data_IF_856224762162
#
_entry.id   IF_856224762162
#
_cell.length_a   1.000
_cell.length_b   1.000
_cell.length_c   1.000
_cell.angle_alpha   90.00
_cell.angle_beta   90.00
_cell.angle_gamma   90.00
#
_symmetry.space_group_name_H-M   'P 1'
#
loop_
_entity.id
_entity.type
_entity.pdbx_description
1 polymer ?
#
# COMPACT_ATOMS: atom_id res chain seq x y z
N UNK A 1 8.10 -17.33 1.12
CA UNK A 1 6.77 -16.78 1.12
C UNK A 1 6.90 -18.34 2.10
N UNK A 2 6.64 -18.81 1.92
CA UNK A 2 6.88 -20.87 2.60
C UNK A 2 7.54 -20.52 3.87
N UNK A 3 8.70 -20.41 3.76
CA UNK A 3 9.59 -20.25 4.97
C UNK A 3 9.17 -19.31 6.10
N UNK A 4 8.75 -17.85 5.36
CA UNK A 4 8.14 -16.85 6.62
C UNK A 4 6.78 -17.05 7.07
N UNK A 5 6.28 -17.84 5.99
CA UNK A 5 4.84 -17.77 6.93
C UNK A 5 4.52 -19.04 7.46
N UNK A 6 5.92 -20.23 7.22
CA UNK A 6 5.68 -21.62 8.51
C UNK A 6 6.43 -20.19 9.47
N UNK A 7 7.50 -19.52 9.38
CA UNK A 7 7.96 -19.03 10.97
C UNK A 7 7.05 -18.37 11.81
N UNK A 8 6.32 -17.37 10.62
CA UNK A 8 5.33 -16.78 11.45
C UNK A 8 3.65 -17.50 12.01
N UNK A 9 3.87 -18.78 11.69
CA UNK A 9 2.71 -19.93 12.32
C UNK A 9 3.15 -20.60 13.25
N UNK A 10 4.49 -21.22 13.13
CA UNK A 10 4.98 -21.54 14.28
C UNK A 10 5.23 -20.51 15.46
N UNK A 11 5.59 -19.33 15.02
CA UNK A 11 5.78 -18.22 16.35
C UNK A 11 4.22 -18.23 16.82
N UNK A 12 2.82 -18.12 16.30
CA UNK A 12 1.66 -18.51 16.62
C UNK A 12 1.03 -20.14 17.71
N UNK A 13 2.03 -20.73 16.85
CA UNK A 13 1.67 -22.11 17.20
C UNK A 13 2.46 -22.63 18.31
N UNK A 14 3.43 -21.69 18.61
CA UNK A 14 4.92 -22.14 20.30
C UNK A 14 3.91 -21.65 21.32
N UNK A 15 3.14 -20.47 20.94
CA UNK A 15 2.59 -19.64 22.06
C UNK A 15 1.37 -20.19 22.42
N UNK A 16 0.95 -21.20 21.22
CA UNK A 16 -0.54 -21.75 21.64
C UNK A 16 -0.08 -23.05 22.46
N UNK A 17 1.11 -23.52 22.41
CA UNK A 17 1.60 -24.95 22.65
C UNK A 17 2.51 -25.00 24.56
N UNK A 18 2.97 -24.00 24.97
CA UNK A 18 3.57 -23.81 26.04
C UNK A 18 2.91 -23.67 27.03
N UNK A 19 1.52 -23.62 27.34
CA UNK A 19 0.45 -23.76 28.52
C UNK A 19 0.00 -24.69 28.85
N UNK A 20 0.28 -25.70 29.81
CA UNK A 20 -0.05 -27.00 30.00
C UNK A 20 0.27 -26.69 31.24
N UNK A 21 0.07 -25.77 32.32
CA UNK A 21 -0.05 -25.55 33.91
C UNK A 21 -1.23 -24.95 34.97
N UNK A 22 -2.07 -25.21 35.23
CA UNK A 22 -3.48 -24.55 35.57
C UNK A 22 -3.38 -23.28 36.34
N UNK A 23 -2.45 -23.58 37.28
CA UNK A 23 -2.90 -21.94 38.20
C UNK A 23 -1.66 -20.88 37.51
N UNK A 24 -1.53 -21.06 36.35
CA UNK A 24 -0.92 -19.88 36.02
C UNK A 24 -1.64 -19.62 34.36
N UNK A 25 -2.73 -20.12 34.69
CA UNK A 25 -3.50 -20.11 33.24
C UNK A 25 -4.75 -18.94 33.48
N UNK A 26 -5.03 -18.14 34.26
CA UNK A 26 -5.87 -17.04 34.41
C UNK A 26 -5.27 -16.06 34.14
N UNK A 27 -4.04 -15.39 34.89
CA UNK A 27 -3.12 -13.95 34.58
C UNK A 27 -2.64 -14.42 33.31
N UNK A 28 -2.59 -15.22 32.56
CA UNK A 28 -2.19 -15.83 30.83
C UNK A 28 -3.41 -14.95 30.16
N UNK A 29 -4.29 -15.72 30.47
CA UNK A 29 -5.62 -15.86 29.50
C UNK A 29 -6.02 -13.90 29.81
N UNK A 30 -5.90 -13.69 31.07
CA UNK A 30 -6.41 -11.87 31.13
C UNK A 30 -5.70 -11.00 30.27
N UNK A 31 -4.39 -11.35 29.81
CA UNK A 31 -3.36 -11.24 29.35
C UNK A 31 -3.67 -11.55 27.83
N UNK A 32 -3.63 -12.45 27.23
CA UNK A 32 -4.54 -12.85 25.93
C UNK A 32 -5.49 -12.10 25.62
N UNK A 33 -6.80 -11.48 26.55
CA UNK A 33 -8.05 -10.95 26.38
C UNK A 33 -7.10 -9.49 25.87
N UNK A 34 -6.72 -8.58 26.66
CA UNK A 34 -5.85 -7.55 25.96
C UNK A 34 -5.50 -7.65 24.96
N UNK A 35 -4.63 -8.53 24.41
CA UNK A 35 -4.52 -9.14 22.89
C UNK A 35 -5.58 -8.69 22.14
N UNK A 36 -6.28 -9.84 22.10
CA UNK A 36 -7.74 -10.07 21.61
C UNK A 36 -8.53 -8.64 21.33
N UNK A 37 -8.64 -7.49 22.58
CA UNK A 37 -8.78 -6.46 22.57
C UNK A 37 -8.61 -5.13 21.43
N UNK A 38 -7.08 -5.28 21.63
CA UNK A 38 -6.15 -4.34 20.78
C UNK A 38 -6.07 -4.93 19.22
N UNK A 39 -6.16 -6.21 18.84
CA UNK A 39 -5.99 -6.66 17.30
C UNK A 39 -7.54 -6.32 17.06
N UNK A 40 -8.50 -6.88 17.76
CA UNK A 40 -9.53 -6.48 17.46
C UNK A 40 -10.52 -4.71 17.02
N UNK A 41 -9.91 -4.04 17.46
CA UNK A 41 -10.25 -2.55 17.80
C UNK A 41 -9.08 -1.82 16.63
N UNK A 42 -8.00 -2.45 16.01
CA UNK A 42 -6.92 -1.74 15.42
C UNK A 42 -7.66 -2.61 13.74
N UNK A 43 -8.36 -3.76 13.67
CA UNK A 43 -8.42 -4.43 12.64
C UNK A 43 -9.26 -3.63 11.74
N UNK A 44 -10.12 -3.05 11.81
CA UNK A 44 -11.39 -2.07 11.53
C UNK A 44 -10.84 -0.62 10.96
N UNK A 45 -9.15 -0.71 11.33
CA UNK A 45 -8.35 0.71 11.01
C UNK A 45 -7.68 0.17 9.64
N UNK A 46 -7.13 -1.01 9.54
CA UNK A 46 -6.70 -1.16 7.97
C UNK A 46 -7.80 -1.05 7.25
N UNK A 47 -8.91 -1.34 7.55
CA UNK A 47 -10.40 -1.57 6.27
C UNK A 47 -10.85 0.33 5.57
N UNK A 48 -11.29 0.68 6.97
CA UNK A 48 -10.89 2.22 6.60
C UNK A 48 -11.02 2.83 7.96
N UNK A 49 -9.25 3.30 7.82
CA UNK A 49 -9.14 4.14 9.34
C UNK A 49 -9.99 5.36 9.89
N UNK A 50 -10.52 6.18 9.12
CA UNK A 50 -11.79 7.33 9.61
C UNK A 50 -12.72 6.99 10.19
N UNK A 51 -13.45 6.09 9.33
CA UNK A 51 -14.89 5.65 9.72
C UNK A 51 -14.82 4.23 11.05
N UNK A 52 -13.20 3.85 11.15
CA UNK A 52 -13.18 3.15 12.10
C UNK A 52 -12.82 3.80 13.53
N UNK A 53 -11.80 4.81 13.64
CA UNK A 53 -12.06 6.07 14.40
C UNK A 53 -12.85 6.61 14.88
N UNK A 54 -14.05 7.06 13.82
CA UNK A 54 -14.87 8.32 13.94
C UNK A 54 -16.13 6.95 14.86
N UNK A 55 -16.31 5.64 14.60
CA UNK A 55 -17.42 5.32 14.62
C UNK A 55 -17.05 4.64 16.30
N UNK A 56 -15.41 3.86 16.39
CA UNK A 56 -15.33 4.01 17.78
C UNK A 56 -15.55 4.72 18.62
N UNK A 57 -15.12 6.13 18.56
CA UNK A 57 -14.82 7.36 19.22
C UNK A 57 -16.02 7.47 19.74
N UNK A 58 -17.06 7.27 18.77
CA UNK A 58 -19.00 8.41 18.72
C UNK A 58 -19.09 7.14 19.54
N UNK A 59 -19.39 5.71 19.39
CA UNK A 59 -19.75 4.69 19.91
C UNK A 59 -19.57 4.64 21.49
N UNK A 60 -17.96 5.10 21.95
CA UNK A 60 -17.51 4.54 23.12
C UNK A 60 -18.13 6.14 24.12
N UNK A 61 -18.37 7.48 23.21
CA UNK A 61 -19.46 8.69 23.82
C UNK A 61 -20.24 8.45 24.06
N UNK A 62 -21.15 7.49 23.16
CA UNK A 62 -22.37 7.06 23.92
C UNK A 62 -22.98 5.95 24.49
N UNK A 63 -21.63 5.32 25.59
CA UNK A 63 -21.67 4.51 26.23
C UNK A 63 -21.76 3.08 25.96
N UNK A 64 -20.86 2.90 24.29
CA UNK A 64 -21.24 1.84 24.03
C UNK A 64 -19.26 1.31 23.82
N UNK A 65 -18.83 0.59 24.95
CA UNK A 65 -17.30 0.76 25.03
C UNK A 65 -17.13 -1.28 25.49
N UNK A 66 -16.24 -1.46 24.91
CA UNK A 66 -15.46 -2.43 25.97
C UNK A 66 -14.45 -1.71 26.82
N UNK A 67 -13.61 -2.52 27.81
CA UNK A 67 -13.03 -2.62 28.96
C UNK A 67 -11.73 -1.69 28.54
N UNK A 68 -10.82 -1.79 27.39
CA UNK A 68 -9.67 -1.34 26.03
C UNK A 68 -10.20 -0.05 25.60
N UNK A 69 -11.08 0.18 24.85
CA UNK A 69 -11.60 1.39 24.81
C UNK A 69 -11.87 2.92 25.69
N UNK A 70 -13.00 2.26 26.83
CA UNK A 70 -13.46 3.07 27.81
C UNK A 70 -12.26 3.57 28.25
N UNK A 71 -10.74 3.19 28.87
CA UNK A 71 -10.08 3.46 29.15
C UNK A 71 -8.57 4.00 28.48
N UNK A 72 -8.90 3.99 27.18
CA UNK A 72 -7.99 4.36 25.81
C UNK A 72 -8.20 6.04 25.61
N UNK A 73 -6.82 6.80 25.60
CA UNK A 73 -7.19 8.50 25.95
C UNK A 73 -7.45 8.68 24.60
N UNK A 74 -6.95 8.09 23.48
CA UNK A 74 -7.36 8.36 22.07
C UNK A 74 -8.78 8.67 21.95
N UNK A 75 -10.14 7.38 22.30
CA UNK A 75 -11.30 7.04 21.82
C UNK A 75 -11.66 7.89 22.93
N UNK A 76 -11.26 8.40 24.36
CA UNK A 76 -12.09 9.23 24.43
C UNK A 76 -12.09 10.68 24.52
N UNK A 77 -11.72 11.21 23.51
CA UNK A 77 -12.01 12.70 23.36
C UNK A 77 -12.30 13.17 21.97
N UNK A 78 -13.42 14.35 22.50
CA UNK A 78 -14.15 14.52 21.71
C UNK A 78 -13.45 15.78 19.98
N UNK A 79 -12.40 16.00 20.66
CA UNK A 79 -11.59 16.53 19.62
C UNK A 79 -11.44 15.48 18.30
N UNK A 80 -11.45 14.18 18.89
CA UNK A 80 -10.90 12.47 17.97
C UNK A 80 -12.19 12.34 17.22
N UNK A 81 -13.29 12.25 17.69
CA UNK A 81 -14.40 12.13 17.03
C UNK A 81 -15.01 13.50 15.86
N UNK A 82 -14.60 14.64 16.26
CA UNK A 82 -15.17 15.79 15.29
C UNK A 82 -13.80 15.47 14.55
N UNK A 83 -12.54 15.42 14.28
CA UNK A 83 -11.70 15.65 13.37
C UNK A 83 -12.11 14.47 12.44
N UNK A 84 -11.84 12.96 13.53
CA UNK A 84 -12.50 11.99 12.24
C UNK A 84 -13.37 11.73 11.18
N UNK A 85 -14.77 12.34 12.31
CA UNK A 85 -16.13 12.73 11.32
C UNK A 85 -16.03 13.63 10.45
N UNK A 86 -15.28 14.89 10.29
CA UNK A 86 -15.05 15.45 9.23
C UNK A 86 -14.00 14.59 8.05
N UNK A 87 -13.29 14.49 8.52
CA UNK A 87 -11.95 13.60 7.86
C UNK A 87 -13.07 12.75 7.20
N UNK A 88 -13.78 11.62 7.51
CA UNK A 88 -14.79 10.35 7.36
C UNK A 88 -15.87 11.14 6.02
N UNK A 89 -16.52 12.19 6.72
CA UNK A 89 -17.68 13.15 6.21
C UNK A 89 -16.67 13.56 4.72
N UNK A 90 -15.72 14.19 4.89
CA UNK A 90 -14.79 14.56 3.53
C UNK A 90 -14.53 13.32 2.59
N UNK A 91 -14.07 12.21 3.00
CA UNK A 91 -14.10 11.06 2.25
C UNK A 91 -15.29 10.55 1.76
N UNK A 92 -16.14 10.23 2.43
CA UNK A 92 -17.61 9.99 1.95
C UNK A 92 -18.07 10.53 1.12
N UNK A 93 -18.30 11.89 1.09
CA UNK A 93 -18.21 13.20 -0.20
C UNK A 93 -17.54 12.90 -1.59
N UNK A 94 -16.36 12.84 -1.18
CA UNK A 94 -15.41 12.49 -2.81
C UNK A 94 -15.85 11.06 -2.77
N UNK A 95 -15.78 10.43 -2.11
CA UNK A 95 -15.86 8.62 -2.76
C UNK A 95 -17.12 8.65 -3.49
N UNK A 96 -18.38 9.17 -3.70
CA UNK A 96 -19.71 9.59 -4.03
C UNK A 96 -20.20 10.09 -4.99
N UNK A 97 -19.40 11.38 -4.74
CA UNK A 97 -20.04 12.58 -5.78
C UNK A 97 -18.78 12.58 -6.81
N UNK A 98 -17.48 12.40 -6.26
CA UNK A 98 -16.19 13.00 -7.27
C UNK A 98 -15.68 11.54 -7.53
N UNK A 99 -15.98 10.67 -7.55
CA UNK A 99 -16.03 9.14 -8.42
C UNK A 99 -16.68 9.25 -9.67
N UNK A 100 -17.10 9.46 -9.86
CA UNK A 100 -17.74 10.10 -11.72
C UNK A 100 -16.81 10.20 -12.79
N UNK A 101 -16.31 11.40 -12.13
CA UNK A 101 -15.64 11.84 -13.29
C UNK A 101 -14.02 11.59 -13.40
N UNK A 102 -13.52 11.67 -14.77
CA UNK A 102 -12.30 10.45 -14.82
C UNK A 102 -11.19 11.75 -14.52
N UNK A 103 -11.39 12.92 -14.18
CA UNK A 103 -10.59 14.07 -13.93
C UNK A 103 -10.54 13.90 -12.20
N UNK A 104 -11.55 13.88 -11.62
CA UNK A 104 -11.57 13.62 -9.96
C UNK A 104 -10.95 11.87 -9.47
N UNK A 105 -11.44 11.30 -10.34
CA UNK A 105 -11.03 10.08 -10.34
C UNK A 105 -8.99 10.27 -9.32
N UNK A 106 -8.30 11.21 -9.98
CA UNK A 106 -7.03 11.55 -9.36
C UNK A 106 -7.01 11.99 -8.09
N UNK A 107 -7.79 12.73 -7.40
CA UNK A 107 -8.44 13.22 -5.85
C UNK A 107 -8.76 12.09 -5.44
N UNK A 108 -9.31 11.05 -5.60
CA UNK A 108 -10.13 10.11 -5.01
C UNK A 108 -8.60 8.88 -5.05
N UNK A 109 -7.93 8.91 -5.58
CA UNK A 109 -6.84 7.52 -5.48
C UNK A 109 -5.43 8.38 -4.29
N UNK A 110 -5.38 10.17 -4.81
CA UNK A 110 -4.46 10.77 -3.34
C UNK A 110 -5.21 10.29 -1.89
N UNK A 111 -6.55 10.32 -1.68
CA UNK A 111 -7.52 10.34 -1.02
C UNK A 111 -6.83 8.75 -0.24
N UNK A 112 -7.32 7.75 -1.13
CA UNK A 112 -6.57 6.28 -1.21
C UNK A 112 -5.35 5.73 -0.33
N UNK A 113 -4.69 6.75 -1.05
CA UNK A 113 -3.08 6.43 -0.45
C UNK A 113 -2.71 7.44 0.58
N UNK A 114 -3.41 8.58 1.06
CA UNK A 114 -3.18 9.37 2.21
C UNK A 114 -4.13 8.16 3.58
N UNK A 115 -5.17 7.92 3.28
CA UNK A 115 -6.09 6.69 3.85
C UNK A 115 -5.21 5.64 4.29
N UNK A 116 -4.39 4.82 3.31
CA UNK A 116 -3.68 4.08 3.30
C UNK A 116 -2.39 4.83 4.51
N UNK A 117 -1.72 5.73 4.49
CA UNK A 117 -0.96 6.36 5.20
C UNK A 117 -1.06 6.34 7.16
N UNK A 118 -2.13 6.53 7.27
CA UNK A 118 -3.16 7.09 7.97
C UNK A 118 -3.55 5.84 8.53
N UNK A 119 -4.06 4.75 8.42
CA UNK A 119 -4.10 3.88 9.01
C UNK A 119 -2.69 3.44 9.57
N UNK A 120 -1.47 3.22 9.40
CA UNK A 120 -0.87 2.96 9.96
C UNK A 120 -0.15 3.71 10.63
N UNK A 121 -0.16 5.42 10.35
CA UNK A 121 -0.05 6.08 11.69
C UNK A 121 -1.02 6.05 12.42
N UNK A 122 -2.23 5.58 12.83
CA UNK A 122 -3.15 5.21 13.44
C UNK A 122 -2.95 4.76 14.49
N UNK A 123 -3.00 3.47 13.64
CA UNK A 123 -2.20 2.21 14.45
C UNK A 123 -0.88 2.12 15.28
N UNK A 124 -0.32 2.82 14.77
CA UNK A 124 0.98 3.47 15.99
C UNK A 124 0.38 4.15 17.18
N UNK A 125 -0.32 5.28 16.88
CA UNK A 125 -1.24 5.70 18.34
C UNK A 125 -1.78 5.03 18.48
N UNK A 126 -2.69 4.41 18.30
CA UNK A 126 -3.67 3.08 19.17
C UNK A 126 -2.78 2.47 19.76
N UNK A 127 -1.84 1.95 19.23
CA UNK A 127 -0.62 1.15 20.17
C UNK A 127 0.21 1.74 21.46
N UNK A 128 0.48 2.55 21.21
CA UNK A 128 1.99 3.28 22.11
C UNK A 128 1.08 4.31 22.70
N UNK A 129 -0.12 5.59 22.56
CA UNK A 129 -0.55 6.44 23.28
C UNK A 129 -0.73 5.42 24.67
N UNK A 130 -1.41 4.77 24.85
CA UNK A 130 -1.31 3.83 26.47
C UNK A 130 -0.44 3.97 27.11
N UNK A 131 0.54 3.51 26.20
CA UNK A 131 1.53 3.36 27.43
C UNK A 131 2.45 4.66 27.77
N UNK A 132 2.38 5.81 26.98
CA UNK A 132 2.61 7.11 27.63
C UNK A 132 1.54 7.61 28.72
N UNK A 133 0.51 7.63 28.57
CA UNK A 133 -0.49 8.18 29.22
C UNK A 133 -0.89 7.57 30.39
N UNK A 134 -1.44 6.31 30.50
CA UNK A 134 -1.56 5.61 31.64
C UNK A 134 -0.57 4.78 32.12
N UNK A 135 -0.18 4.92 33.21
CA UNK A 135 0.92 4.69 34.31
C UNK A 135 0.58 2.88 34.80
N UNK A 136 0.01 2.22 34.00
CA UNK A 136 -0.17 0.77 34.10
C UNK A 136 1.40 -0.20 34.48
N UNK A 137 0.84 -0.53 35.88
CA UNK A 137 2.51 -1.21 36.17
C UNK A 137 2.77 -2.72 35.83
N UNK A 138 1.51 -2.84 34.74
CA UNK A 138 1.72 -4.03 34.09
C UNK A 138 2.82 -4.61 32.94
N UNK A 139 2.63 -3.12 32.62
CA UNK A 139 3.91 -2.94 31.19
C UNK A 139 5.19 -2.75 31.42
N UNK A 140 5.66 -3.08 32.50
CA UNK A 140 6.88 -2.77 33.29
C UNK A 140 7.88 -3.85 33.06
N UNK A 141 7.30 -5.08 31.93
CA UNK A 141 8.06 -6.37 31.91
C UNK A 141 9.51 -5.88 30.58
N UNK A 142 10.42 -5.78 30.37
CA UNK A 142 11.85 -5.40 29.91
C UNK A 142 11.76 -4.79 29.34
N UNK A 143 12.32 -3.71 29.76
CA UNK A 143 12.11 -2.09 29.01
C UNK A 143 13.34 -2.11 28.30
N UNK A 144 13.30 -2.05 26.87
CA UNK A 144 14.19 -2.25 25.54
C UNK A 144 14.15 -0.23 25.59
N UNK A 145 15.14 -0.08 26.85
CA UNK A 145 15.67 1.20 26.55
C UNK A 145 15.90 1.77 25.51
N UNK A 146 15.68 2.70 24.60
CA UNK A 146 16.43 2.96 23.43
C UNK A 146 16.24 5.14 24.02
N UNK A 147 17.19 5.26 23.92
CA UNK A 147 16.94 7.03 24.30
C UNK A 147 15.66 7.30 25.34
N UNK A 148 15.20 8.30 24.79
CA UNK A 148 14.34 9.47 25.54
C UNK A 148 12.93 8.07 25.69
N UNK A 149 12.71 7.00 25.10
CA UNK A 149 11.40 6.40 24.81
C UNK A 149 11.84 5.03 25.46
N UNK A 150 10.77 5.11 26.49
CA UNK A 150 10.94 3.18 27.23
C UNK A 150 9.74 2.63 26.52
N UNK A 151 9.86 2.03 25.86
CA UNK A 151 8.96 0.49 25.06
C UNK A 151 9.06 -1.03 25.78
N UNK A 152 7.92 -1.33 26.32
CA UNK A 152 8.57 -2.87 26.83
C UNK A 152 8.75 -3.59 25.56
N UNK A 153 9.15 -5.02 25.42
CA UNK A 153 9.12 -5.67 24.60
C UNK A 153 7.72 -6.08 24.09
N UNK A 154 6.76 -6.17 24.96
CA UNK A 154 5.40 -6.46 24.94
C UNK A 154 4.84 -5.59 23.88
N UNK A 155 4.88 -4.28 23.91
CA UNK A 155 4.71 -3.11 22.94
C UNK A 155 5.22 -3.56 21.51
N UNK A 156 6.51 -3.88 21.51
CA UNK A 156 7.39 -3.74 20.49
C UNK A 156 6.85 -4.67 19.79
N UNK A 157 6.77 -6.28 20.23
CA UNK A 157 5.85 -6.91 19.88
C UNK A 157 4.70 -7.23 18.89
N UNK A 158 3.23 -5.82 19.96
CA UNK A 158 2.54 -5.97 19.40
C UNK A 158 2.66 -4.74 18.29
N UNK A 159 2.89 -4.00 18.45
CA UNK A 159 3.17 -3.14 17.31
C UNK A 159 4.07 -3.65 16.07
N UNK A 160 4.62 -4.36 15.84
CA UNK A 160 5.04 -5.09 14.64
C UNK A 160 3.84 -5.58 13.88
N UNK A 161 3.38 -6.92 14.93
CA UNK A 161 2.08 -7.67 14.48
C UNK A 161 1.24 -7.31 13.87
N UNK A 162 0.78 -5.87 15.24
CA UNK A 162 -0.12 -5.07 14.13
C UNK A 162 -0.27 -3.86 13.03
N UNK A 163 1.05 -3.84 13.04
CA UNK A 163 1.49 -2.70 11.43
C UNK A 163 1.62 -3.59 10.73
N UNK A 164 2.20 -4.80 10.71
CA UNK A 164 2.20 -6.15 9.42
C UNK A 164 0.87 -6.28 9.02
N UNK A 165 -0.03 -6.57 10.06
CA UNK A 165 -1.31 -6.63 9.64
C UNK A 165 -1.91 -5.92 8.71
N UNK A 166 -1.69 -4.42 9.61
CA UNK A 166 -2.63 -3.22 8.91
C UNK A 166 -1.70 -2.84 7.46
N UNK A 167 -0.33 -3.39 7.31
CA UNK A 167 -0.28 -3.05 5.87
C UNK A 167 -0.89 -4.31 4.79
N UNK A 168 -0.55 -5.60 5.42
CA UNK A 168 -1.26 -6.55 4.88
C UNK A 168 -2.49 -6.46 3.88
N UNK A 169 -3.43 -5.85 4.65
CA UNK A 169 -5.00 -5.91 4.84
C UNK A 169 -5.39 -4.56 3.68
N UNK A 170 -4.98 -3.17 4.68
CA UNK A 170 -4.43 -2.05 3.41
C UNK A 170 -3.94 -2.16 2.16
N UNK A 171 -3.14 -3.04 2.02
CA UNK A 171 -2.65 -3.15 0.38
C UNK A 171 -3.61 -4.30 -0.11
N UNK A 172 -4.44 -4.72 0.24
CA UNK A 172 -5.58 -5.84 -0.37
C UNK A 172 -6.52 -5.08 -0.59
N UNK A 173 -7.23 -3.80 0.31
CA UNK A 173 -7.84 -3.04 0.23
C UNK A 173 -7.73 -1.70 -0.66
N UNK A 174 -6.59 -1.29 -1.07
CA UNK A 174 -5.89 -0.39 -1.91
C UNK A 174 -5.93 -1.36 -3.03
N UNK A 175 -6.05 -2.38 -3.59
CA UNK A 175 -6.12 -3.31 -4.81
C UNK A 175 -7.22 -3.37 -4.95
N UNK A 176 -8.24 -3.44 -4.14
CA UNK A 176 -9.72 -3.28 -4.38
C UNK A 176 -10.15 -1.92 -4.76
N UNK A 177 -9.90 -1.06 -4.46
CA UNK A 177 -10.38 0.31 -4.85
C UNK A 177 -9.57 0.78 -6.20
N UNK A 178 -8.27 -0.19 -6.36
CA UNK A 178 -7.98 0.32 -7.91
C UNK A 178 -8.31 -0.47 -8.87
N UNK A 179 -8.88 -1.74 -8.45
CA UNK A 179 -9.85 -2.56 -9.27
C UNK A 179 -11.02 -1.42 -9.57
N UNK A 180 -12.41 -0.90 -8.38
CA UNK A 180 -13.05 -0.03 -8.99
C UNK A 180 -12.69 1.25 -9.90
N UNK A 181 -11.36 1.52 -9.21
CA UNK A 181 -10.76 2.59 -10.11
C UNK A 181 -11.04 2.41 -11.87
N UNK A 182 -10.74 1.23 -11.84
CA UNK A 182 -10.43 0.45 -13.23
C UNK A 182 -11.74 0.04 -14.07
N UNK A 183 -12.43 0.28 -13.27
CA UNK A 183 -14.18 -0.66 -13.33
C UNK A 183 -14.46 0.28 -14.44
N UNK A 184 -15.25 0.36 -16.14
CA UNK A 184 -15.99 1.18 -16.49
C UNK A 184 -17.35 1.26 -15.84
N UNK A 185 -18.20 0.79 -14.83
CA UNK A 185 -19.60 0.60 -14.39
C UNK A 185 -19.52 1.17 -12.94
N UNK A 186 -19.89 2.88 -13.10
CA UNK A 186 -20.06 3.81 -11.63
C UNK A 186 -21.12 2.48 -10.55
N UNK A 187 -21.87 1.96 -11.08
CA UNK A 187 -23.21 1.27 -10.11
C UNK A 187 -22.45 0.06 -9.08
N UNK A 188 -21.39 -0.64 -10.08
CA UNK A 188 -20.55 -1.45 -9.24
C UNK A 188 -19.27 -0.67 -7.95
N UNK A 189 -18.55 0.35 -8.19
CA UNK A 189 -18.19 1.36 -7.38
C UNK A 189 -18.32 1.90 -6.56
N UNK A 190 -19.73 1.99 -6.22
CA UNK A 190 -20.92 2.56 -5.28
C UNK A 190 -21.20 1.43 -4.34
N UNK A 191 -21.50 0.72 -4.96
CA UNK A 191 -21.79 -0.53 -4.26
C UNK A 191 -20.59 -0.93 -3.66
N UNK A 192 -19.69 -1.37 -4.12
CA UNK A 192 -18.45 -1.92 -3.17
C UNK A 192 -18.11 -0.71 -2.24
N UNK A 193 -17.92 0.74 -2.40
CA UNK A 193 -17.63 1.74 -1.77
C UNK A 193 -18.46 1.34 -0.38
N UNK A 194 -19.83 1.47 -0.61
CA UNK A 194 -20.85 1.12 0.45
C UNK A 194 -20.80 -0.10 1.27
N UNK A 195 -20.24 -1.66 0.56
CA UNK A 195 -19.65 -2.31 0.73
C UNK A 195 -18.45 -2.27 2.25
N UNK A 196 -17.83 -1.50 1.64
CA UNK A 196 -16.21 -1.54 2.34
C UNK A 196 -16.39 -0.61 3.76
N UNK A 197 -17.44 0.13 3.78
CA UNK A 197 -17.84 1.33 4.50
C UNK A 197 -18.73 0.54 5.40
N UNK A 198 -20.04 -0.79 5.22
CA UNK A 198 -20.66 -1.02 5.74
C UNK A 198 -19.82 -2.46 6.98
N UNK A 199 -19.15 -3.16 5.61
CA UNK A 199 -17.84 -3.99 6.17
C UNK A 199 -16.96 -3.66 7.90
N UNK A 200 -16.67 -2.11 7.53
CA UNK A 200 -15.43 -1.89 8.63
C UNK A 200 -16.98 -1.39 9.57
N UNK A 201 -17.69 -0.37 9.58
CA UNK A 201 -18.53 -0.40 10.66
C UNK A 201 -19.08 -1.57 11.18
N UNK A 202 -19.27 -2.90 10.46
CA UNK A 202 -19.53 -4.06 11.48
C UNK A 202 -18.59 -4.49 11.76
N UNK A 203 -17.68 -4.51 11.39
CA UNK A 203 -16.23 -4.42 12.39
C UNK A 203 -15.74 -3.97 13.34
N UNK A 204 -16.29 -2.34 13.50
CA UNK A 204 -16.01 -1.69 14.49
C UNK A 204 -17.06 -2.21 15.81
N UNK A 205 -18.18 -2.17 15.55
CA UNK A 205 -19.62 -2.94 16.12
C UNK A 205 -19.24 -4.24 16.75
N UNK A 206 -18.68 -4.96 15.93
CA UNK A 206 -18.24 -6.88 16.47
C UNK A 206 -17.31 -6.52 17.81
N UNK A 207 -16.24 -5.56 17.15
CA UNK A 207 -15.10 -5.50 18.34
C UNK A 207 -15.33 -4.87 19.45
N UNK A 208 -16.41 -4.23 19.39
CA UNK A 208 -16.90 -3.56 20.23
C UNK A 208 -17.51 -4.73 21.63
N UNK A 209 -18.49 -4.84 20.98
CA UNK A 209 -19.46 -5.81 21.78
C UNK A 209 -19.05 -7.60 21.94
N UNK A 210 -18.41 -7.73 21.06
CA UNK A 210 -17.72 -9.33 21.08
C UNK A 210 -16.29 -9.12 20.69
N UNK A 211 -15.25 -8.99 21.53
CA UNK A 211 -13.68 -8.66 20.90
C UNK A 211 -13.30 -10.11 20.39
N UNK A 212 -13.44 -11.02 20.65
CA UNK A 212 -13.06 -12.34 20.59
C UNK A 212 -13.45 -12.81 19.10
N UNK A 213 -15.15 -12.66 18.77
CA UNK A 213 -15.78 -12.75 17.58
C UNK A 213 -14.96 -11.92 16.47
N UNK A 214 -14.82 -10.93 16.57
CA UNK A 214 -14.12 -9.26 15.88
C UNK A 214 -12.61 -9.96 15.69
N UNK A 215 -12.12 -10.20 16.47
CA UNK A 215 -10.36 -11.09 16.44
C UNK A 215 -10.14 -12.53 15.47
N UNK A 216 -11.50 -13.60 15.97
CA UNK A 216 -11.67 -14.35 14.98
C UNK A 216 -11.75 -14.03 13.19
N UNK A 217 -12.54 -13.17 12.99
CA UNK A 217 -12.94 -12.62 11.65
C UNK A 217 -12.14 -11.60 11.26
N UNK A 218 -11.22 -11.17 12.29
CA UNK A 218 -10.09 -10.67 11.99
C UNK A 218 -8.83 -11.14 11.30
N UNK A 219 -8.92 -12.61 12.05
CA UNK A 219 -7.58 -14.00 11.27
C UNK A 219 -8.07 -14.02 9.81
N UNK A 220 -9.51 -14.24 9.84
CA UNK A 220 -10.03 -14.99 8.49
C UNK A 220 -9.75 -14.03 7.50
N UNK A 221 -9.87 -12.68 7.44
CA UNK A 221 -9.86 -11.56 6.70
C UNK A 221 -8.11 -11.57 6.61
N UNK A 222 -7.16 -11.76 7.09
CA UNK A 222 -5.94 -11.65 7.21
C UNK A 222 -5.46 -12.50 6.49
N UNK A 223 -6.02 -13.65 6.74
CA UNK A 223 -6.28 -14.87 5.81
C UNK A 223 -6.31 -14.93 3.96
N UNK A 224 -7.34 -14.56 3.82
CA UNK A 224 -7.90 -13.89 2.85
C UNK A 224 -6.81 -13.28 2.00
N UNK A 225 -6.52 -11.83 2.50
CA UNK A 225 -5.79 -10.72 2.04
C UNK A 225 -4.73 -11.05 2.46
N UNK A 226 -3.89 -12.30 2.92
CA UNK A 226 -2.25 -13.01 2.61
C UNK A 226 -2.06 -13.29 1.12
N UNK A 227 -3.25 -14.20 0.92
CA UNK A 227 -3.19 -14.93 -0.14
C UNK A 227 -3.39 -14.09 -1.45
N UNK A 228 -4.20 -12.97 -1.30
CA UNK A 228 -3.75 -11.97 -2.65
C UNK A 228 -2.92 -11.12 -2.53
N UNK A 229 -2.49 -10.81 -1.25
CA UNK A 229 -1.11 -9.61 -1.11
C UNK A 229 -0.11 -9.66 -2.33
N UNK A 230 0.24 -10.79 -2.66
CA UNK A 230 1.06 -11.08 -4.01
C UNK A 230 1.08 -10.37 -5.07
N UNK A 231 -0.71 -10.80 -5.58
CA UNK A 231 -1.27 -9.98 -6.77
C UNK A 231 -1.57 -8.65 -6.61
N UNK A 232 -1.61 -8.26 -5.24
CA UNK A 232 -2.29 -7.09 -4.80
C UNK A 232 -1.19 -6.17 -5.03
N UNK A 233 -0.15 -6.43 -4.53
CA UNK A 233 1.34 -5.82 -4.70
C UNK A 233 2.22 -5.51 -6.02
N UNK A 234 1.85 -6.72 -7.07
CA UNK A 234 2.26 -5.96 -7.99
C UNK A 234 1.33 -5.49 -9.08
N UNK A 235 0.09 -5.34 -8.76
CA UNK A 235 -1.17 -4.66 -9.55
C UNK A 235 -0.37 -2.97 -8.98
N UNK A 236 -0.46 -3.33 -8.04
CA UNK A 236 0.16 -1.26 -7.21
C UNK A 236 1.05 -1.07 -7.62
N UNK A 237 2.51 -1.83 -7.41
CA UNK A 237 3.43 -1.34 -8.14
C UNK A 237 3.63 -0.99 -9.54
N UNK A 238 2.89 -1.67 -10.49
CA UNK A 238 2.55 -1.28 -11.71
C UNK A 238 1.83 -0.06 -11.85
N UNK A 239 0.87 0.26 -11.16
CA UNK A 239 -0.03 1.34 -11.62
C UNK A 239 0.71 2.27 -10.81
N UNK A 240 1.49 2.16 -9.79
CA UNK A 240 2.18 3.65 -9.22
C UNK A 240 3.44 3.67 -10.18
N UNK A 241 3.85 2.73 -10.93
CA UNK A 241 5.14 3.24 -11.80
C UNK A 241 4.76 3.77 -13.15
N UNK A 242 3.68 2.89 -13.93
CA UNK A 242 2.52 3.76 -14.65
C UNK A 242 2.22 4.85 -14.69
N UNK A 243 1.43 5.08 -14.03
CA UNK A 243 0.79 6.37 -13.33
C UNK A 243 0.86 7.56 -12.46
N UNK A 244 1.48 6.96 -11.43
CA UNK A 244 1.90 7.69 -10.45
C UNK A 244 2.62 8.70 -10.71
N UNK A 245 4.16 7.89 -10.82
CA UNK A 245 5.61 8.54 -11.05
C UNK A 245 5.22 9.49 -12.22
N UNK A 246 4.29 9.39 -13.45
CA UNK A 246 4.37 10.41 -14.48
C UNK A 246 3.68 11.38 -13.96
N UNK A 247 2.45 11.12 -13.24
CA UNK A 247 1.21 12.54 -12.54
C UNK A 247 2.28 13.37 -11.60
N UNK A 248 2.90 12.60 -10.89
CA UNK A 248 4.04 13.32 -10.03
C UNK A 248 5.05 14.56 -10.67
N UNK A 249 5.72 13.13 -11.95
CA UNK A 249 6.49 14.41 -12.72
C UNK A 249 5.68 15.35 -13.51
N UNK A 250 4.84 15.89 -13.55
CA UNK A 250 4.01 16.37 -14.39
C UNK A 250 3.80 17.68 -13.49
N UNK A 251 3.86 17.66 -12.36
CA UNK A 251 3.80 18.45 -11.19
C UNK A 251 5.04 19.14 -10.34
N UNK A 252 6.20 18.32 -10.17
CA UNK A 252 7.28 18.80 -10.48
C UNK A 252 8.14 18.67 -11.72
N UNK A 253 8.34 19.94 -11.68
CA UNK A 253 9.28 20.51 -13.33
C UNK A 253 11.00 20.33 -13.17
N UNK A 254 10.70 19.22 -12.43
CA UNK A 254 12.73 18.44 -12.58
C UNK A 254 12.71 17.74 -14.28
N UNK A 255 13.73 18.24 -14.82
CA UNK A 255 14.26 17.98 -15.88
C UNK A 255 15.35 16.83 -15.77
N UNK A 256 15.77 16.29 -14.41
CA UNK A 256 17.27 15.51 -14.85
C UNK A 256 16.76 13.94 -14.49
N UNK A 257 15.70 13.28 -15.36
CA UNK A 257 15.07 12.23 -15.25
C UNK A 257 16.28 10.87 -15.78
N UNK A 258 17.06 11.33 -16.38
CA UNK A 258 17.79 10.47 -17.37
C UNK A 258 18.90 9.67 -16.55
N UNK A 259 19.93 10.54 -16.25
CA UNK A 259 20.95 10.30 -15.49
C UNK A 259 21.81 10.58 -14.07
N UNK A 260 22.22 10.06 -14.04
CA UNK A 260 23.06 9.53 -12.18
C UNK A 260 24.34 10.10 -12.08
N UNK A 261 24.77 11.54 -12.75
CA UNK A 261 26.29 11.53 -13.29
C UNK A 261 26.57 11.76 -14.68
N UNK A 262 27.27 10.81 -15.54
CA UNK A 262 27.11 10.99 -16.59
C UNK A 262 26.96 10.04 -17.68
N UNK A 263 26.26 9.07 -16.70
CA UNK A 263 25.98 7.20 -17.62
C UNK A 263 25.07 7.36 -17.26
N UNK A 264 23.91 6.50 -18.43
CA UNK A 264 21.97 6.22 -18.20
C UNK A 264 21.97 5.95 -17.16
N UNK A 265 21.31 6.34 -16.18
CA UNK A 265 20.09 5.22 -15.32
C UNK A 265 18.86 5.95 -15.07
N UNK A 266 17.66 4.98 -15.80
CA UNK A 266 16.35 5.35 -15.48
C UNK A 266 15.92 4.36 -15.17
N UNK A 267 14.75 4.81 -14.56
CA UNK A 267 13.94 3.44 -13.49
C UNK A 267 12.89 3.06 -14.71
N UNK A 268 12.57 1.75 -14.78
CA UNK A 268 12.00 0.79 -15.48
C UNK A 268 11.32 -0.08 -14.84
N UNK A 269 10.34 -0.59 -15.45
CA UNK A 269 9.26 -1.87 -14.74
C UNK A 269 10.08 -2.78 -15.61
N UNK A 270 10.07 -3.94 -14.51
CA UNK A 270 10.25 -5.60 -15.43
C UNK A 270 9.13 -5.97 -15.33
N UNK A 271 8.54 -6.77 -16.47
CA UNK A 271 6.92 -7.01 -17.03
C UNK A 271 7.43 -8.99 -16.86
N UNK A 272 8.77 -9.45 -17.43
CA UNK A 272 9.16 -10.37 -17.48
C UNK A 272 10.21 -10.95 -16.22
N UNK A 273 10.28 -12.26 -15.93
CA UNK A 273 11.01 -12.79 -15.07
C UNK A 273 12.72 -12.92 -16.02
N UNK A 274 13.64 -11.84 -15.45
CA UNK A 274 14.96 -12.38 -16.11
C UNK A 274 16.16 -12.21 -15.33
N UNK A 275 16.80 -14.04 -15.55
CA UNK A 275 17.44 -14.37 -14.42
C UNK A 275 17.35 -14.67 -13.53
N UNK A 276 17.91 -14.02 -11.67
CA UNK A 276 17.75 -13.74 -10.84
C UNK A 276 16.68 -12.83 -10.27
N UNK A 277 16.48 -11.94 -11.34
CA UNK A 277 15.15 -10.94 -11.23
C UNK A 277 14.23 -11.06 -11.36
N UNK A 278 13.25 -10.30 -10.30
CA UNK A 278 12.24 -10.95 -9.91
C UNK A 278 11.03 -10.18 -10.96
N UNK A 279 9.99 -10.68 -11.93
CA UNK A 279 8.90 -9.92 -12.91
C UNK A 279 7.79 -9.18 -11.70
N UNK A 280 7.80 -8.03 -11.61
CA UNK A 280 6.60 -7.14 -11.17
C UNK A 280 7.53 -6.33 -10.59
N UNK A 281 8.63 -5.54 -10.55
CA UNK A 281 9.89 -4.63 -9.78
C UNK A 281 10.16 -4.06 -10.77
N UNK A 282 10.28 -2.56 -10.41
CA UNK A 282 10.83 -1.44 -10.24
C UNK A 282 12.11 -1.33 -9.90
N UNK A 283 12.90 -1.45 -11.06
CA UNK A 283 14.36 -1.72 -11.28
C UNK A 283 15.01 -0.10 -12.02
N UNK A 284 16.14 0.02 -11.98
CA UNK A 284 16.91 0.85 -12.55
C UNK A 284 18.08 0.04 -14.13
N UNK A 285 17.69 0.58 -14.70
CA UNK A 285 18.46 0.39 -16.18
C UNK A 285 19.83 1.51 -15.95
N UNK A 286 20.94 0.95 -15.70
CA UNK A 286 22.21 1.86 -15.45
C UNK A 286 23.18 1.21 -16.74
N UNK A 287 23.51 1.94 -17.43
CA UNK A 287 24.83 1.57 -18.27
C UNK A 287 26.04 1.79 -17.97
N UNK A 288 27.13 1.05 -17.82
CA UNK A 288 28.02 1.12 -17.31
C UNK A 288 29.74 0.68 -18.39
N UNK A 289 29.87 1.73 -19.08
CA UNK A 289 30.62 1.27 -20.00
C UNK A 289 29.93 0.27 -21.36
N UNK A 290 30.46 -0.19 -21.83
CA UNK A 290 29.14 -1.07 -22.52
C UNK A 290 28.32 -1.99 -21.94
N UNK A 291 28.09 -2.40 -21.24
CA UNK A 291 27.21 -3.12 -20.75
C UNK A 291 26.12 -2.39 -19.63
N UNK A 292 24.90 -2.61 -19.94
CA UNK A 292 23.80 -2.75 -19.80
C UNK A 292 23.48 -3.55 -18.07
N UNK A 293 23.09 -3.34 -16.95
CA UNK A 293 22.59 -3.61 -15.77
C UNK A 293 21.33 -3.41 -15.31
N UNK A 294 20.60 -4.38 -15.25
CA UNK A 294 19.13 -4.08 -14.18
C UNK A 294 19.65 -4.32 -12.72
N UNK A 295 19.66 -2.52 -12.12
CA UNK A 295 19.69 -2.59 -10.70
C UNK A 295 18.95 -2.41 -9.73
N UNK A 296 18.80 -3.52 -8.49
CA UNK A 296 17.78 -2.92 -7.48
C UNK A 296 18.37 -2.60 -6.28
N UNK A 297 18.72 -1.17 -6.14
CA UNK A 297 18.58 -0.85 -4.53
C UNK A 297 18.24 -1.64 -3.32
N UNK A 298 18.72 -2.37 -2.53
CA UNK A 298 17.86 -2.81 -1.14
C UNK A 298 18.31 -1.53 0.24
N UNK A 299 17.42 -1.66 0.38
CA UNK A 299 17.69 -0.58 1.90
C UNK A 299 18.82 -0.54 3.13
N UNK A 300 19.21 -1.88 2.80
CA UNK A 300 20.24 -2.45 3.59
C UNK A 300 21.53 -2.91 3.27
N UNK A 301 21.25 -3.47 1.49
CA UNK A 301 22.24 -4.44 1.18
C UNK A 301 22.81 -3.63 0.00
N UNK A 302 24.13 -4.22 -0.46
CA UNK A 302 24.60 -3.77 -1.81
C UNK A 302 23.38 -3.88 -3.20
N UNK A 303 23.62 -3.25 -3.83
CA UNK A 303 22.73 -3.27 -5.08
C UNK A 303 22.93 -4.42 -5.80
N UNK A 304 21.75 -5.42 -6.03
CA UNK A 304 21.81 -6.57 -6.87
C UNK A 304 21.94 -6.49 -8.01
N UNK A 305 22.62 -6.17 -8.77
CA UNK A 305 22.53 -5.99 -10.57
C UNK A 305 22.78 -6.79 -10.97
N UNK A 306 22.54 -7.23 -12.02
CA UNK A 306 22.29 -8.35 -13.37
C UNK A 306 22.35 -7.78 -14.70
N UNK A 307 23.44 -8.02 -15.10
CA UNK A 307 23.62 -7.91 -16.78
C UNK A 307 22.77 -8.15 -17.27
N UNK A 308 22.06 -7.14 -18.26
CA UNK A 308 20.99 -7.44 -19.35
C UNK A 308 21.84 -7.38 -20.65
N UNK A 309 21.27 -8.86 -20.98
CA UNK A 309 21.16 -8.52 -22.55
C UNK A 309 20.25 -7.67 -23.54
N UNK A 310 20.46 -7.00 -24.26
CA UNK A 310 19.37 -5.72 -24.96
C UNK A 310 19.77 -6.63 -26.82
N UNK A 311 20.62 -7.77 -27.19
CA UNK A 311 20.83 -7.70 -28.46
C UNK A 311 19.80 -8.40 -29.55
N UNK A 312 18.91 -7.14 -30.33
CA UNK A 312 18.15 -7.47 -31.25
C UNK A 312 16.84 -7.03 -30.34
N UNK A 313 16.89 -5.86 -29.15
CA UNK A 313 15.87 -5.47 -28.93
C UNK A 313 15.26 -4.20 -29.31
N UNK A 314 14.32 -3.51 -29.19
CA UNK A 314 13.65 -2.06 -29.95
C UNK A 314 12.34 -1.94 -28.78
N UNK A 315 12.47 -0.35 -29.41
CA UNK A 315 11.35 0.06 -28.18
C UNK A 315 9.88 0.18 -29.14
N UNK A 316 9.24 -0.58 -28.38
CA UNK A 316 7.76 -0.04 -29.10
C UNK A 316 7.05 1.03 -28.58
N UNK A 317 6.52 1.69 -28.48
CA UNK A 317 6.19 3.17 -28.12
C UNK A 317 4.22 2.45 -28.38
N UNK A 318 3.89 2.91 -26.86
CA UNK A 318 2.56 2.54 -26.72
C UNK A 318 1.87 3.96 -26.09
N UNK A 319 0.72 4.30 -25.67
CA UNK A 319 0.12 5.48 -25.33
C UNK A 319 0.05 5.84 -23.90
N UNK A 320 0.52 4.92 -22.88
CA UNK A 320 0.94 5.42 -21.81
C UNK A 320 1.86 5.07 -21.58
N UNK A 321 2.45 3.89 -21.75
CA UNK A 321 4.28 3.43 -21.87
C UNK A 321 4.43 3.05 -22.49
N UNK A 322 6.33 3.19 -23.00
CA UNK A 322 6.90 2.17 -23.58
C UNK A 322 7.02 0.83 -23.44
N UNK A 323 7.34 -0.29 -24.36
CA UNK A 323 7.78 -1.44 -24.11
C UNK A 323 9.44 -1.22 -24.56
N UNK A 324 10.48 -1.68 -23.62
CA UNK A 324 11.50 -2.70 -24.56
C UNK A 324 11.52 -3.81 -24.80
N UNK A 325 11.35 -4.42 -26.12
CA UNK A 325 11.45 -6.24 -25.87
C UNK A 325 12.38 -6.57 -26.63
N UNK A 326 12.97 -7.72 -26.77
CA UNK A 326 13.52 -7.99 -27.67
C UNK A 326 12.77 -9.07 -28.25
N UNK A 327 13.50 -9.55 -29.48
CA UNK A 327 13.10 -10.44 -30.51
C UNK A 327 12.26 -11.68 -30.00
N UNK A 328 13.01 -12.32 -29.27
CA UNK A 328 12.41 -13.68 -28.32
C UNK A 328 11.51 -13.49 -26.82
N UNK A 329 10.97 -12.09 -26.76
CA UNK A 329 10.36 -11.78 -25.48
C UNK A 329 10.88 -11.95 -24.07
N UNK A 330 12.09 -12.41 -24.15
CA UNK A 330 12.50 -12.65 -22.90
C UNK A 330 12.53 -11.54 -21.98
N UNK A 331 13.13 -10.70 -22.58
CA UNK A 331 12.99 -9.33 -21.61
C UNK A 331 11.81 -8.13 -22.26
N UNK A 332 11.49 -7.60 -21.35
CA UNK A 332 10.22 -6.89 -21.59
C UNK A 332 10.13 -5.80 -20.61
N UNK A 333 10.87 -4.70 -21.00
CA UNK A 333 10.52 -3.79 -19.60
C UNK A 333 9.63 -2.70 -20.05
N UNK A 334 9.05 -2.13 -19.37
CA UNK A 334 8.57 -0.82 -19.38
C UNK A 334 8.82 0.35 -18.92
N UNK A 335 8.78 1.33 -19.94
CA UNK A 335 9.14 2.88 -19.73
C UNK A 335 7.71 3.63 -19.54
N UNK A 336 8.25 4.37 -18.35
CA UNK A 336 6.53 5.12 -17.76
C UNK A 336 6.56 6.48 -19.14
N UNK A 337 5.33 7.31 -18.98
CA UNK A 337 5.32 8.71 -20.42
C UNK A 337 6.26 9.40 -19.83
N UNK A 338 6.63 9.22 -18.52
CA UNK A 338 7.72 10.62 -18.96
C UNK A 338 9.21 10.53 -19.19
N UNK A 339 9.57 9.49 -19.82
CA UNK A 339 10.56 9.42 -20.29
C UNK A 339 10.11 9.56 -22.11
N UNK A 340 9.14 10.03 -22.63
CA UNK A 340 8.38 10.29 -24.22
C UNK A 340 9.24 10.77 -25.02
N UNK A 341 9.68 12.65 -24.19
CA UNK A 341 10.73 13.03 -24.86
C UNK A 341 12.30 12.46 -25.08
N UNK A 342 12.62 11.71 -24.38
CA UNK A 342 13.62 11.35 -24.24
C UNK A 342 14.35 9.64 -24.94
N UNK A 343 12.98 9.12 -25.43
CA UNK A 343 13.12 7.91 -26.37
C UNK A 343 14.20 7.56 -27.35
N UNK A 344 13.78 8.53 -27.82
CA UNK A 344 15.25 8.84 -29.01
C UNK A 344 16.81 8.80 -28.51
N UNK A 345 17.41 9.74 -27.28
CA UNK A 345 18.29 9.18 -26.77
C UNK A 345 18.56 8.10 -26.08
N UNK A 346 17.69 7.40 -25.75
CA UNK A 346 17.86 6.08 -24.70
C UNK A 346 18.04 5.07 -25.64
N UNK A 347 17.16 4.93 -26.91
CA UNK A 347 17.63 4.02 -27.99
C UNK A 347 19.01 4.31 -28.11
N UNK A 348 19.48 5.15 -28.49
CA UNK A 348 21.22 5.61 -29.08
C UNK A 348 21.64 5.22 -27.86
N UNK A 349 21.69 5.57 -26.48
CA UNK A 349 22.42 5.11 -25.53
C UNK A 349 22.74 3.27 -25.30
N UNK A 350 21.25 3.18 -25.72
CA UNK A 350 20.95 1.72 -25.48
C UNK A 350 21.38 0.99 -26.66
N UNK A 351 21.84 1.34 -27.66
CA UNK A 351 22.37 0.82 -29.34
C UNK A 351 20.82 -0.42 -29.53
N UNK A 352 19.76 0.41 -29.52
CA UNK A 352 18.24 -0.19 -30.23
C UNK A 352 17.66 0.33 -31.08
N UNK A 353 17.16 -0.18 -31.86
CA UNK A 353 15.84 0.77 -33.02
C UNK A 353 14.60 1.23 -31.83
N UNK A 354 14.29 2.56 -32.54
CA UNK A 354 13.03 2.95 -31.81
C UNK A 354 11.98 2.77 -32.99
N UNK A 355 11.39 2.18 -32.57
CA UNK A 355 9.69 2.47 -33.94
C UNK A 355 8.67 3.47 -33.33
N UNK A 356 9.15 4.47 -34.19
CA UNK A 356 7.94 5.66 -34.26
C UNK A 356 6.39 4.98 -34.79
N UNK A 357 5.81 5.30 -33.68
CA UNK A 357 4.45 5.20 -34.54
C UNK A 357 3.56 5.65 -35.28
N UNK A 358 2.80 5.44 -36.04
CA UNK A 358 2.24 6.32 -37.33
C UNK A 358 1.03 7.03 -36.50
N UNK A 359 0.79 8.16 -36.15
CA UNK A 359 0.42 9.52 -35.60
C UNK A 359 -0.29 9.15 -34.57
N UNK A 360 0.18 10.01 -33.39
CA UNK A 360 -0.66 10.77 -32.32
C UNK A 360 0.32 11.49 -32.05
N UNK A 361 0.39 12.83 -32.83
CA UNK A 361 1.01 14.39 -32.45
C UNK A 361 -0.10 15.21 -31.43
N UNK A 362 -0.03 15.30 -30.55
CA UNK A 362 -1.25 16.26 -29.46
C UNK A 362 -0.48 16.18 -27.97
N UNK A 363 -0.60 17.53 -27.65
CA UNK A 363 -0.32 17.83 -26.53
C UNK A 363 1.67 18.53 -25.91
N UNK A 364 2.15 19.26 -26.88
CA UNK A 364 3.65 19.59 -26.74
C UNK A 364 3.19 20.81 -25.72
N UNK A 365 2.31 21.61 -25.68
CA UNK A 365 2.23 22.98 -24.87
C UNK A 365 0.24 22.83 -24.45
N UNK A 366 0.20 21.58 -24.07
CA UNK A 366 -1.15 21.61 -23.31
C UNK A 366 -1.27 21.89 -21.46
N UNK A 367 -1.98 22.46 -20.90
CA UNK A 367 -2.98 22.95 -19.48
C UNK A 367 -2.43 21.60 -18.63
N UNK A 368 -1.99 21.52 -17.56
CA UNK A 368 -1.81 20.30 -16.62
C UNK A 368 -3.35 19.73 -16.99
N UNK A 369 -4.54 20.53 -17.07
CA UNK A 369 -5.52 19.61 -17.14
C UNK A 369 -6.07 18.84 -18.22
N UNK A 370 -5.26 19.60 -19.36
CA UNK A 370 -5.34 18.94 -20.99
C UNK A 370 -4.61 17.42 -21.10
N UNK A 371 -3.02 17.74 -20.24
CA UNK A 371 -2.09 16.61 -20.00
C UNK A 371 -3.27 15.24 -19.46
N UNK A 372 -4.00 15.66 -17.85
CA UNK A 372 -4.77 14.48 -17.22
C UNK A 372 -5.66 14.14 -18.31
N UNK A 373 -6.49 14.82 -19.03
CA UNK A 373 -7.36 14.22 -20.02
C UNK A 373 -7.30 13.35 -20.65
N UNK A 374 -5.98 13.30 -21.46
CA UNK A 374 -5.64 12.60 -21.95
C UNK A 374 -4.69 11.57 -21.87
N UNK A 375 -4.00 11.40 -20.44
CA UNK A 375 -3.66 10.63 -19.24
C UNK A 375 -4.94 9.40 -19.17
N UNK A 376 -6.36 10.09 -19.18
CA UNK A 376 -7.49 8.81 -18.53
C UNK A 376 -8.52 8.36 -20.24
N UNK A 377 -7.80 8.57 -21.10
CA UNK A 377 -9.06 8.09 -22.15
C UNK A 377 -8.87 7.04 -22.32
N UNK A 378 -10.25 6.25 -22.90
CA UNK A 378 -10.61 5.16 -22.92
C UNK A 378 -9.18 3.96 -23.34
N UNK A 379 -8.92 4.68 -24.77
CA UNK A 379 -7.34 3.44 -25.05
C UNK A 379 -6.20 3.74 -23.77
N UNK A 380 -5.92 4.33 -23.16
CA UNK A 380 -5.24 4.36 -22.26
C UNK A 380 -5.53 3.66 -21.34
N UNK A 381 -6.42 3.84 -20.55
CA UNK A 381 -7.30 2.44 -19.89
C UNK A 381 -7.12 1.26 -19.92
N UNK A 382 -7.20 0.74 -21.65
CA UNK A 382 -7.07 -0.46 -22.19
C UNK A 382 -5.61 -0.83 -22.18
N UNK A 383 -5.00 -0.37 -22.93
CA UNK A 383 -3.62 -0.49 -22.40
C UNK A 383 -2.91 -0.76 -20.70
N UNK A 384 -3.47 0.13 -20.03
CA UNK A 384 -3.34 -0.47 -18.60
C UNK A 384 -4.05 -1.50 -18.27
N UNK A 385 -4.92 -2.33 -18.74
CA UNK A 385 -5.19 -3.48 -18.49
C UNK A 385 -4.71 -4.55 -19.03
N UNK A 386 -4.17 -4.51 -20.11
CA UNK A 386 -3.38 -5.59 -20.94
C UNK A 386 -1.61 -5.62 -20.84
N UNK A 387 -1.82 -4.43 -19.89
CA UNK A 387 -0.15 -3.95 -19.71
C UNK A 387 0.14 -4.94 -17.98
#
# INVERSE_FOLDING_TARGET
>A
MKTKLTFFVLLLMNTLWLNAQEDVAIETLDHNIEFVEIISNVSPVAVNPYLAVFGTALLSKMGFHNEYIHNHPFYDNWFIVILFGVLFSFTAIIGTIFKTNQVSGVVANAEDFLETKASVLINLIVVVLPTFLNHDPVMQETVVQAGFISLSFKVVLLLLITTYFVIVISTVRYFIDLLVFLSPFPLVDSILNLAKMGFTFGLVLLSIFYPVAGFVFTIIIFLISLLLYKRARRTIQRFKYLVLYPLYNMWRHKEKILTNGEELSILVYNKTKYNKMKAGRIVRLEKEGERLFISRRRYFFFPHKVELDLTGAFIKRGILFSSITNSDQSVNLLLNRSYKNHYAEIAAQLNIQYIEPESDDAAYNASFWKRLKTFFNKKSLKELKTA
#
